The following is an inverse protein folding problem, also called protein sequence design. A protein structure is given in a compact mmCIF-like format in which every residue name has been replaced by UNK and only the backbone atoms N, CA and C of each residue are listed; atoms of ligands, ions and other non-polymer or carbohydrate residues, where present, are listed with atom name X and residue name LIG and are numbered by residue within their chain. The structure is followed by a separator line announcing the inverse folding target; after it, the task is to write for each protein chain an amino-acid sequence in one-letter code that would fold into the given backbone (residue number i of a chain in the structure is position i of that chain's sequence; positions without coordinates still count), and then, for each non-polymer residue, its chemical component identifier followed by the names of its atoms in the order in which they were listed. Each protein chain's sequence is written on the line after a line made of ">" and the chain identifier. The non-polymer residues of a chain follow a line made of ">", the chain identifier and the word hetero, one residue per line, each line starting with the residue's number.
data_IF_529875548850
#
_entry.id   IF_529875548850
#
_cell.length_a   1.000
_cell.length_b   1.000
_cell.length_c   1.000
_cell.angle_alpha   90.00
_cell.angle_beta   90.00
_cell.angle_gamma   90.00
#
_symmetry.space_group_name_H-M   'P 1'
#
loop_
_entity.id
_entity.type
_entity.pdbx_description
1 polymer ?
#
# COMPACT_ATOMS: atom_id res chain seq x y z
N UNK A 1 -0.93 5.71 5.87
CA UNK A 1 -2.07 5.45 5.21
C UNK A 1 -3.47 5.05 6.01
N UNK A 2 -4.64 5.64 5.63
CA UNK A 2 -5.89 5.45 5.95
C UNK A 2 -6.69 4.64 5.16
N UNK A 3 -7.24 3.45 5.77
CA UNK A 3 -8.11 2.28 5.15
C UNK A 3 -9.43 2.82 5.50
N UNK A 4 -10.41 2.76 4.60
CA UNK A 4 -12.22 3.00 4.83
C UNK A 4 -12.28 1.17 4.68
N UNK A 5 -12.68 0.67 6.06
CA UNK A 5 -12.30 -1.00 6.23
C UNK A 5 -14.53 -1.49 6.01
N UNK A 6 -15.48 -0.42 6.60
CA UNK A 6 -16.46 -0.25 6.15
C UNK A 6 -17.18 -0.07 4.78
N UNK A 7 -17.61 -0.70 3.68
CA UNK A 7 -18.09 -0.66 3.21
C UNK A 7 -19.53 0.42 2.58
N UNK A 8 -19.46 1.24 1.47
CA UNK A 8 -20.41 2.22 1.67
C UNK A 8 -21.83 1.64 2.11
N UNK A 9 -22.16 0.56 2.24
CA UNK A 9 -23.65 0.18 2.67
C UNK A 9 -23.06 -0.01 4.15
N UNK A 10 -22.87 0.16 4.79
CA UNK A 10 -22.78 0.13 6.22
C UNK A 10 -23.11 0.96 6.76
N UNK A 11 -23.99 0.80 7.92
CA UNK A 11 -24.20 2.47 8.85
C UNK A 11 -22.99 2.80 9.35
N UNK A 12 -21.93 2.13 9.85
CA UNK A 12 -20.85 2.94 10.11
C UNK A 12 -20.41 3.59 8.93
N UNK A 13 -20.15 3.92 7.48
CA UNK A 13 -19.20 4.15 6.68
C UNK A 13 -19.33 5.84 6.72
N UNK A 14 -20.55 6.17 6.93
CA UNK A 14 -20.45 8.55 6.91
C UNK A 14 -19.42 8.34 8.18
N UNK A 15 -19.57 7.64 9.56
CA UNK A 15 -19.01 8.29 10.65
C UNK A 15 -17.77 7.73 11.03
N UNK A 16 -17.32 6.81 10.30
CA UNK A 16 -15.76 6.54 9.48
C UNK A 16 -15.11 7.15 7.97
N UNK A 17 -15.73 7.65 7.49
CA UNK A 17 -15.29 8.44 6.51
C UNK A 17 -15.32 9.77 6.69
N UNK A 18 -15.92 10.54 7.91
CA UNK A 18 -15.55 11.93 8.47
C UNK A 18 -14.58 12.01 9.04
N UNK A 19 -14.44 10.95 10.19
CA UNK A 19 -12.63 10.61 10.94
C UNK A 19 -11.71 10.79 10.15
N UNK A 20 -11.69 10.07 9.17
CA UNK A 20 -10.56 10.03 8.00
C UNK A 20 -10.18 11.12 6.90
N UNK A 21 -11.68 12.18 6.47
CA UNK A 21 -11.67 13.15 5.96
C UNK A 21 -11.34 14.54 7.63
N UNK A 22 -11.42 14.38 8.47
CA UNK A 22 -10.95 15.14 9.51
C UNK A 22 -9.09 14.73 9.90
N UNK A 23 -8.72 13.71 9.68
CA UNK A 23 -7.42 13.38 9.37
C UNK A 23 -6.92 14.23 8.30
N UNK A 24 -7.58 13.85 7.33
CA UNK A 24 -6.65 14.44 6.07
C UNK A 24 -6.41 15.93 6.23
N UNK A 25 -7.44 16.43 6.51
CA UNK A 25 -7.71 17.84 6.54
C UNK A 25 -6.34 18.26 8.02
N UNK A 26 -6.25 17.98 8.79
CA UNK A 26 -5.22 18.10 9.72
C UNK A 26 -3.85 18.17 9.63
N UNK A 27 -3.84 17.39 7.86
CA UNK A 27 -2.29 16.77 7.38
C UNK A 27 -2.47 16.97 6.33
N UNK A 28 -2.35 18.01 5.76
CA UNK A 28 -3.04 18.37 3.91
C UNK A 28 -1.82 17.60 3.43
N UNK A 29 -1.85 16.66 2.14
CA UNK A 29 -0.63 16.18 1.48
C UNK A 29 -0.07 14.96 2.28
N UNK A 30 -0.28 14.78 3.47
CA UNK A 30 0.59 14.10 4.07
C UNK A 30 0.42 12.71 4.15
N UNK A 31 -0.83 12.43 3.85
CA UNK A 31 -1.59 10.96 4.07
C UNK A 31 -2.18 10.48 2.58
N UNK A 32 -2.20 9.01 2.26
CA UNK A 32 -2.61 8.45 1.74
C UNK A 32 -4.22 7.81 1.97
N UNK A 33 -5.61 7.38 1.09
CA UNK A 33 -6.31 7.00 1.59
C UNK A 33 -6.92 6.23 0.40
N UNK A 34 -7.23 4.91 1.61
CA UNK A 34 -8.10 3.48 0.25
C UNK A 34 -9.14 3.03 1.38
N UNK A 35 -9.62 2.33 0.62
CA UNK A 35 -11.02 1.57 1.10
C UNK A 35 -12.29 2.04 0.16
N UNK A 36 -12.81 0.99 -0.33
CA UNK A 36 -13.59 1.15 -1.77
C UNK A 36 -13.49 2.67 -2.41
N UNK A 37 -12.29 2.87 -3.11
CA UNK A 37 -12.13 4.15 -4.14
C UNK A 37 -12.63 3.55 -5.18
N UNK A 38 -13.54 4.89 -6.24
CA UNK A 38 -13.60 4.67 -7.22
C UNK A 38 -13.99 5.93 -7.95
N UNK A 39 -13.65 6.36 -9.42
CA UNK A 39 -14.23 7.57 -10.27
C UNK A 39 -15.24 8.40 -9.73
N UNK A 40 -15.96 8.21 -9.05
CA UNK A 40 -17.49 8.81 -8.31
C UNK A 40 -16.81 9.40 -6.63
N UNK A 41 -16.19 8.96 -6.24
CA UNK A 41 -15.51 9.20 -4.73
C UNK A 41 -13.77 9.97 -4.39
N UNK A 42 -13.24 9.79 -5.31
CA UNK A 42 -11.94 9.69 -5.28
C UNK A 42 -11.72 11.38 -4.86
N UNK A 43 -12.26 11.66 -6.03
CA UNK A 43 -11.78 13.33 -6.13
C UNK A 43 -11.84 13.91 -4.84
N UNK A 44 -13.03 13.51 -3.80
CA UNK A 44 -13.88 14.19 -2.92
C UNK A 44 -12.48 13.91 -1.69
N UNK A 45 -11.73 12.78 -1.97
CA UNK A 45 -10.45 12.53 -0.63
C UNK A 45 -9.73 13.50 -1.47
N UNK A 46 -8.86 13.85 -1.93
CA UNK A 46 -8.00 14.43 -2.67
C UNK A 46 -8.46 16.08 -2.63
N UNK A 47 -9.25 16.13 -2.44
CA UNK A 47 -9.99 17.54 -2.44
C UNK A 47 -9.84 17.79 -0.24
N UNK A 48 -10.06 16.62 0.06
CA UNK A 48 -10.04 16.73 1.84
C UNK A 48 -8.71 17.03 2.10
N UNK A 49 -8.04 16.92 1.48
CA UNK A 49 -6.39 16.93 1.56
C UNK A 49 -5.11 15.03 1.62
N UNK A 50 -6.15 14.09 0.81
CA UNK A 50 -5.27 13.14 0.46
C UNK A 50 -4.04 13.57 -0.54
N UNK A 51 -2.56 12.81 -0.18
CA UNK A 51 -2.18 13.49 -1.30
C UNK A 51 -2.41 11.86 -2.42
N UNK A 52 -2.91 11.15 -2.23
CA UNK A 52 -3.28 10.00 -3.23
C UNK A 52 -4.42 9.10 -2.99
N UNK A 53 -5.09 8.80 -3.37
CA UNK A 53 -6.33 7.34 -3.13
C UNK A 53 -5.08 6.47 -3.96
N UNK A 54 -5.93 4.81 -2.85
CA UNK A 54 -5.55 3.76 -3.25
C UNK A 54 -6.43 2.86 -3.18
N UNK A 55 -5.90 2.07 -4.46
CA UNK A 55 -7.16 1.56 -4.96
C UNK A 55 -6.98 0.06 -5.54
N UNK A 56 -7.63 -0.67 -4.96
CA UNK A 56 -7.79 -2.28 -5.38
C UNK A 56 -8.47 -3.43 -6.11
N UNK A 57 -9.54 -3.56 -5.56
CA UNK A 57 -10.52 -4.33 -5.68
C UNK A 57 -11.52 -3.68 -7.65
N UNK A 58 -11.44 -2.20 -7.21
CA UNK A 58 -12.37 -1.92 -8.34
C UNK A 58 -11.61 -1.79 -9.50
N UNK A 59 -9.96 -2.03 -9.68
CA UNK A 59 -9.45 -1.57 -10.44
C UNK A 59 -9.29 -3.84 -10.96
N UNK A 60 -8.82 -4.40 -9.83
CA UNK A 60 -9.23 -5.64 -9.70
C UNK A 60 -10.13 -6.78 -9.61
N UNK A 61 -10.85 -6.94 -11.16
CA UNK A 61 -12.43 -7.32 -11.03
C UNK A 61 -12.85 -8.90 -11.31
N UNK A 62 -13.36 -9.57 -11.22
CA UNK A 62 -13.45 -10.99 -11.65
C UNK A 62 -12.00 -11.94 -11.73
N UNK A 63 -11.04 -11.63 -10.79
CA UNK A 63 -9.97 -11.86 -11.01
C UNK A 63 -8.50 -11.71 -12.25
N UNK A 64 -9.10 -10.18 -12.99
CA UNK A 64 -8.25 -9.46 -13.64
C UNK A 64 -8.49 -8.21 -13.55
N UNK A 65 -7.43 -7.59 -14.70
CA UNK A 65 -7.65 -6.44 -14.36
C UNK A 65 -8.10 -5.57 -15.11
N UNK A 66 -9.07 -4.55 -14.84
CA UNK A 66 -10.30 -3.88 -15.31
C UNK A 66 -9.70 -2.85 -15.94
N UNK A 67 -9.24 -2.76 -16.70
CA UNK A 67 -8.55 -1.42 -17.70
C UNK A 67 -9.20 -0.31 -17.94
N UNK A 68 -10.44 -0.63 -18.22
CA UNK A 68 -11.49 0.50 -18.07
C UNK A 68 -11.80 1.26 -16.85
N UNK A 69 -11.81 0.58 -15.95
CA UNK A 69 -11.89 1.12 -14.68
C UNK A 69 -10.69 2.16 -13.98
N UNK A 70 -9.36 1.57 -14.39
CA UNK A 70 -8.38 2.11 -14.33
C UNK A 70 -8.36 3.37 -15.16
N UNK A 71 -8.67 3.15 -16.14
CA UNK A 71 -8.60 4.33 -17.17
C UNK A 71 -9.59 5.95 -16.36
N UNK A 72 -10.77 5.41 -15.53
CA UNK A 72 -11.66 6.27 -15.04
C UNK A 72 -11.07 6.89 -13.71
N UNK A 73 -10.17 6.22 -13.29
CA UNK A 73 -10.09 6.72 -12.39
C UNK A 73 -8.86 7.90 -12.93
N UNK A 74 -7.96 7.47 -13.55
CA UNK A 74 -7.12 8.38 -14.19
C UNK A 74 -7.35 9.67 -14.69
N UNK A 75 -8.39 9.42 -15.63
CA UNK A 75 -9.44 10.65 -15.83
C UNK A 75 -9.89 11.45 -14.52
N UNK A 76 -10.50 10.70 -13.22
CA UNK A 76 -10.97 11.56 -12.59
C UNK A 76 -9.66 12.31 -11.82
N UNK A 77 -8.61 11.85 -11.36
CA UNK A 77 -7.85 11.92 -10.13
C UNK A 77 -6.40 12.09 -10.86
N UNK A 78 -6.01 11.84 -11.88
CA UNK A 78 -4.39 11.91 -13.16
C UNK A 78 -3.61 10.65 -11.93
N UNK A 79 -2.69 9.84 -12.76
CA UNK A 79 -2.04 8.76 -12.40
C UNK A 79 -1.36 9.65 -11.28
N UNK A 80 -0.49 10.62 -10.98
CA UNK A 80 0.01 11.00 -10.12
C UNK A 80 -0.52 11.12 -8.75
N UNK A 81 -1.97 11.22 -8.45
CA UNK A 81 -2.36 10.69 -7.13
C UNK A 81 -3.33 9.30 -7.07
N UNK A 82 -2.48 8.37 -8.18
CA UNK A 82 -3.23 6.68 -8.04
C UNK A 82 -2.00 5.96 -7.15
N UNK A 83 -2.63 5.55 -6.12
CA UNK A 83 -1.40 4.49 -6.02
C UNK A 83 -1.96 2.80 -5.75
N UNK A 84 -1.39 2.12 -6.94
CA UNK A 84 -2.29 0.32 -7.10
C UNK A 84 -1.84 -0.23 -5.64
N UNK A 85 -2.85 -0.86 -4.62
CA UNK A 85 -2.58 -1.88 -3.99
C UNK A 85 -2.17 -2.96 -4.99
N UNK A 86 -1.48 -4.16 -4.69
CA UNK A 86 -1.04 -5.33 -5.36
C UNK A 86 -1.14 -6.22 -4.12
N UNK A 87 -1.82 -5.71 -2.75
CA UNK A 87 -2.07 -6.91 -2.30
C UNK A 87 -1.60 -8.75 -2.81
N UNK A 88 -1.14 -9.51 -1.84
CA UNK A 88 -0.62 -10.63 -2.36
C UNK A 88 -0.39 -11.71 -1.82
N UNK A 89 -0.73 -12.80 -2.47
CA UNK A 89 -0.71 -14.15 -1.50
C UNK A 89 0.38 -14.77 -2.46
N UNK A 90 0.93 -15.87 -1.57
CA UNK A 90 1.92 -16.79 -2.20
C UNK A 90 0.56 -18.67 -2.30
N UNK A 91 1.28 -18.79 -3.69
CA UNK A 91 0.36 -19.98 -3.95
C UNK A 91 1.59 -20.79 -5.67
N UNK A 92 1.97 -22.10 -5.11
CA UNK A 92 2.60 -22.50 -5.92
C UNK A 92 3.81 -22.25 -6.40
N UNK A 93 4.19 -21.45 -5.33
CA UNK A 93 5.51 -20.85 -5.31
C UNK A 93 6.05 -19.15 -5.90
N UNK A 94 4.63 -18.82 -6.32
CA UNK A 94 4.30 -17.76 -7.36
C UNK A 94 3.35 -16.63 -6.12
N UNK A 95 3.70 -15.29 -6.02
CA UNK A 95 3.04 -14.56 -5.55
C UNK A 95 1.70 -13.72 -6.44
N UNK A 96 0.41 -13.76 -6.30
CA UNK A 96 -0.77 -13.27 -7.05
C UNK A 96 -1.66 -12.42 -6.44
N UNK A 97 -2.10 -11.34 -6.80
CA UNK A 97 -2.57 -10.13 -6.61
C UNK A 97 -4.44 -10.93 -5.48
N UNK A 98 -4.78 -10.64 -4.50
CA UNK A 98 -5.61 -10.95 -3.82
C UNK A 98 -6.94 -9.79 -4.03
N UNK A 99 -8.18 -10.16 -3.89
CA UNK A 99 -9.05 -9.11 -3.67
C UNK A 99 -10.19 -9.53 -2.75
N UNK A 100 -11.19 -8.95 -2.51
CA UNK A 100 -12.33 -9.31 -1.46
C UNK A 100 -11.62 -9.21 -0.04
N UNK A 101 -11.38 -8.24 0.61
CA UNK A 101 -10.68 -8.45 1.62
C UNK A 101 -9.34 -9.88 1.95
N UNK A 102 -8.35 -9.68 0.80
CA UNK A 102 -8.21 -10.52 0.44
C UNK A 102 -8.04 -12.24 0.62
N UNK A 103 -9.19 -12.73 0.37
CA UNK A 103 -9.73 -13.77 0.14
C UNK A 103 -10.00 -14.65 -1.12
N UNK A 104 -9.51 -13.48 -2.14
CA UNK A 104 -10.22 -14.19 -3.74
C UNK A 104 -8.62 -13.62 -4.64
N UNK A 105 -8.27 -15.16 -5.03
CA UNK A 105 -6.71 -14.95 -5.54
C UNK A 105 -7.24 -14.24 -7.04
N UNK A 106 -6.84 -13.01 -7.22
CA UNK A 106 -6.61 -12.99 -9.02
C UNK A 106 -5.87 -14.18 -10.03
N UNK A 107 -5.99 -13.39 -10.97
CA UNK A 107 -4.97 -14.42 -12.39
C UNK A 107 -3.70 -13.53 -12.71
N UNK A 108 -3.48 -12.79 -11.96
CA UNK A 108 -2.01 -11.71 -12.17
C UNK A 108 -1.46 -12.04 -10.92
N UNK A 109 -0.64 -11.93 -11.46
CA UNK A 109 0.89 -12.58 -10.52
C UNK A 109 1.44 -11.05 -10.27
N UNK A 110 2.41 -11.19 -9.18
CA UNK A 110 3.22 -10.21 -8.74
C UNK A 110 4.50 -10.26 -9.29
N UNK A 111 4.93 -9.72 -10.55
CA UNK A 111 6.10 -9.85 -11.23
C UNK A 111 6.64 -8.68 -11.82
N UNK A 112 7.73 -8.88 -12.42
CA UNK A 112 8.41 -7.66 -13.01
C UNK A 112 7.97 -7.09 -14.17
N UNK A 113 7.28 -7.92 -15.32
CA UNK A 113 6.17 -7.06 -15.93
C UNK A 113 5.38 -6.91 -15.87
N UNK A 114 4.20 -7.45 -14.37
CA UNK A 114 2.65 -6.43 -14.19
C UNK A 114 3.43 -5.38 -13.49
N UNK A 115 4.82 -5.25 -12.85
CA UNK A 115 4.92 -3.85 -12.05
C UNK A 115 4.98 -2.86 -13.17
N UNK A 116 6.00 -3.48 -14.78
CA UNK A 116 6.32 -2.76 -15.27
C UNK A 116 4.85 -2.30 -16.00
N UNK A 117 4.25 -2.86 -16.47
CA UNK A 117 3.00 -2.59 -17.52
C UNK A 117 2.02 -1.44 -16.35
N UNK A 118 1.74 -2.07 -15.60
CA UNK A 118 0.94 -0.91 -14.35
C UNK A 118 2.03 0.52 -13.80
N UNK A 119 3.26 0.53 -14.04
CA UNK A 119 4.16 1.69 -13.53
C UNK A 119 3.75 3.02 -14.66
N UNK A 120 3.05 2.80 -15.95
CA UNK A 120 2.05 4.21 -16.57
C UNK A 120 0.94 4.77 -15.91
N UNK A 121 0.17 3.71 -15.11
CA UNK A 121 -0.80 4.43 -14.54
C UNK A 121 -1.50 4.58 -13.41
N UNK A 122 0.03 4.76 -12.71
CA UNK A 122 -0.12 5.22 -11.17
C UNK A 122 1.04 5.89 -10.69
N UNK A 123 1.42 6.62 -9.53
CA UNK A 123 2.71 6.88 -8.86
C UNK A 123 3.53 6.17 -8.18
N UNK A 124 2.76 5.31 -6.87
CA UNK A 124 3.08 4.18 -6.29
C UNK A 124 2.67 3.03 -6.21
N UNK A 125 3.24 2.00 -5.73
CA UNK A 125 2.85 0.89 -5.81
C UNK A 125 2.54 0.38 -3.86
N UNK A 126 1.34 0.14 -3.45
CA UNK A 126 1.59 -0.68 -1.92
C UNK A 126 1.27 -2.35 -2.28
N UNK A 127 2.12 -2.96 -1.55
CA UNK A 127 2.05 -4.04 -1.74
C UNK A 127 2.13 -4.95 -0.37
N UNK A 128 0.58 -5.68 -0.16
CA UNK A 128 0.39 -6.23 1.34
C UNK A 128 1.18 -7.67 1.13
N UNK A 129 1.87 -7.75 2.17
CA UNK A 129 2.40 -9.67 2.24
C UNK A 129 1.39 -10.02 3.14
N UNK A 130 -0.03 -10.77 2.67
CA UNK A 130 -1.04 -10.76 3.45
C UNK A 130 -0.72 -12.11 4.07
N UNK A 131 0.16 -13.29 3.74
CA UNK A 131 0.44 -14.13 4.28
C UNK A 131 1.03 -13.99 5.97
N UNK A 132 1.62 -13.09 6.09
CA UNK A 132 2.48 -12.41 7.42
C UNK A 132 2.11 -11.54 7.85
N UNK A 133 0.85 -10.91 7.51
CA UNK A 133 0.17 -9.55 8.40
C UNK A 133 -0.09 -9.30 9.44
N UNK A 134 -0.28 -9.00 9.95
CA UNK A 134 -0.59 -8.87 12.17
C UNK A 134 -0.14 -9.95 12.51
N UNK A 135 0.86 -10.76 11.64
CA UNK A 135 1.41 -11.76 12.75
C UNK A 135 3.09 -11.20 12.95
N UNK A 136 3.51 -10.08 12.74
CA UNK A 136 4.68 -9.77 13.68
C UNK A 136 6.06 -11.14 13.47
N UNK A 137 5.71 -12.04 12.21
CA UNK A 137 6.23 -13.48 12.30
C UNK A 137 7.88 -13.25 11.13
N UNK A 138 7.85 -11.74 10.83
CA UNK A 138 9.20 -11.82 9.78
C UNK A 138 8.15 -11.21 8.41
N UNK A 139 9.10 -10.43 7.61
CA UNK A 139 8.56 -10.01 5.81
C UNK A 139 8.81 -11.49 5.22
N UNK A 140 7.89 -11.20 4.40
CA UNK A 140 8.39 -12.18 3.19
C UNK A 140 9.58 -11.70 1.79
N UNK A 141 10.93 -12.27 2.62
CA UNK A 141 11.93 -11.57 1.62
C UNK A 141 12.13 -11.54 0.31
N UNK A 142 11.71 -12.52 -0.26
CA UNK A 142 11.59 -12.91 -1.66
C UNK A 142 10.60 -11.97 -2.56
N UNK A 143 9.47 -11.65 -1.61
CA UNK A 143 8.47 -10.52 -2.31
C UNK A 143 9.38 -9.55 -2.36
N UNK A 144 10.06 -8.80 -1.14
CA UNK A 144 10.79 -7.87 -1.21
C UNK A 144 12.13 -7.74 -2.44
N UNK A 145 12.68 -8.80 -2.65
CA UNK A 145 13.28 -9.05 -3.61
C UNK A 145 12.99 -8.72 -4.94
N UNK A 146 11.69 -9.09 -5.21
CA UNK A 146 10.87 -9.19 -6.59
C UNK A 146 10.72 -7.34 -6.66
N UNK A 147 10.34 -6.61 -5.47
CA UNK A 147 10.13 -5.06 -6.09
C UNK A 147 11.13 -4.21 -5.96
N UNK A 148 12.35 -4.83 -5.28
CA UNK A 148 13.91 -3.95 -5.48
C UNK A 148 13.87 -4.03 -6.97
N UNK A 149 13.27 -4.80 -7.64
CA UNK A 149 13.86 -4.67 -8.93
C UNK A 149 12.98 -3.78 -10.05
N UNK A 150 11.70 -3.07 -9.16
CA UNK A 150 11.26 -1.95 -9.99
C UNK A 150 12.21 -0.98 -9.63
N UNK A 151 12.55 -0.11 -10.68
CA UNK A 151 13.20 1.37 -10.76
C UNK A 151 12.59 2.38 -11.20
N UNK A 152 10.79 2.30 -11.63
CA UNK A 152 10.09 3.29 -12.34
C UNK A 152 9.78 3.97 -11.00
N UNK A 153 8.86 3.50 -10.06
CA UNK A 153 8.07 4.16 -9.37
C UNK A 153 8.65 3.58 -7.92
N UNK A 154 7.98 4.51 -6.74
CA UNK A 154 8.34 4.01 -5.43
C UNK A 154 7.31 2.73 -5.38
N UNK A 155 7.72 2.02 -4.43
CA UNK A 155 6.93 0.70 -3.60
C UNK A 155 6.99 0.45 -2.16
N UNK A 156 6.09 0.69 -1.84
CA UNK A 156 5.62 0.49 -0.39
C UNK A 156 5.59 -0.63 0.34
N UNK A 157 6.23 -1.65 1.17
CA UNK A 157 6.36 -3.26 1.07
C UNK A 157 5.41 -2.90 3.03
N UNK A 158 4.35 -3.58 3.25
CA UNK A 158 3.28 -4.09 3.77
C UNK A 158 3.13 -5.43 4.57
N UNK A 159 3.36 -5.82 5.61
CA UNK A 159 3.24 -6.73 6.73
C UNK A 159 4.53 -7.74 6.96
N UNK A 160 4.35 -7.81 8.24
CA UNK A 160 4.84 -9.00 9.32
C UNK A 160 6.07 -8.49 9.78
N UNK A 161 6.28 -6.95 9.74
CA UNK A 161 7.54 -5.91 10.53
C UNK A 161 6.81 -6.51 11.84
N UNK A 162 7.60 -6.72 12.88
CA UNK A 162 7.38 -6.90 13.97
C UNK A 162 8.98 -6.52 15.04
N UNK A 163 9.62 -6.29 14.41
CA UNK A 163 11.12 -5.67 14.95
C UNK A 163 11.75 -5.03 13.82
N UNK A 164 12.84 -3.70 15.08
CA UNK A 164 13.93 -3.35 14.40
C UNK A 164 14.90 -4.24 13.62
N UNK A 165 15.53 -5.78 13.66
CA UNK A 165 15.77 -6.78 12.54
C UNK A 165 15.02 -6.61 10.97
N UNK A 166 13.71 -7.10 11.30
CA UNK A 166 12.50 -6.81 10.19
C UNK A 166 12.79 -5.51 9.05
N UNK A 167 13.01 -4.52 9.83
CA UNK A 167 13.56 -3.66 8.71
C UNK A 167 14.43 -3.64 8.29
N UNK A 168 15.99 -3.45 9.44
CA UNK A 168 17.19 -4.02 8.58
C UNK A 168 16.95 -5.38 7.54
N UNK A 169 16.60 -6.00 7.68
CA UNK A 169 16.38 -7.34 6.50
C UNK A 169 15.53 -6.61 5.35
N UNK A 170 14.80 -6.13 5.64
CA UNK A 170 14.15 -5.34 4.63
C UNK A 170 15.21 -4.36 3.89
N UNK A 171 15.37 -3.47 4.84
CA UNK A 171 16.87 -2.66 4.37
C UNK A 171 17.11 -2.97 3.16
N UNK A 172 18.11 -4.14 3.24
CA UNK A 172 19.35 -5.22 2.66
C UNK A 172 18.43 -5.92 1.71
N UNK A 173 17.48 -6.65 1.79
CA UNK A 173 16.60 -7.34 0.86
C UNK A 173 16.01 -6.18 -0.22
N UNK A 174 15.54 -5.03 0.20
CA UNK A 174 15.18 -4.27 -1.00
C UNK A 174 16.07 -3.49 -1.52
N UNK A 175 17.57 -3.81 -1.43
CA UNK A 175 18.57 -2.95 -1.86
C UNK A 175 18.46 -1.10 -1.75
N UNK A 176 17.51 -1.01 -0.34
CA UNK A 176 17.13 0.87 -0.24
C UNK A 176 16.27 0.97 -0.75
N UNK A 177 15.53 0.62 -1.52
CA UNK A 177 14.53 1.38 -2.70
C UNK A 177 12.78 0.63 -2.60
N UNK A 178 12.75 0.05 -1.23
CA UNK A 178 11.23 -0.70 -0.84
C UNK A 178 11.14 0.06 0.19
N UNK A 179 9.96 0.90 0.39
CA UNK A 179 9.72 1.84 1.40
C UNK A 179 8.77 0.73 2.50
N UNK A 180 8.29 0.87 3.69
CA UNK A 180 8.00 0.40 4.81
C UNK A 180 6.66 1.00 5.11
N UNK A 181 5.57 0.45 5.34
CA UNK A 181 4.59 0.40 6.12
C UNK A 181 4.90 -0.62 7.69
N UNK A 182 4.94 0.09 8.85
CA UNK A 182 5.06 -0.30 10.08
C UNK A 182 3.27 -0.02 10.70
N UNK A 183 2.70 -1.28 10.92
CA UNK A 183 1.65 -1.24 11.34
C UNK A 183 1.26 -1.50 13.43
N UNK A 184 0.35 -2.74 13.51
CA UNK A 184 0.45 -3.05 14.90
C UNK A 184 1.48 -3.33 15.34
N UNK A 185 2.66 -3.54 15.22
CA UNK A 185 3.94 -3.89 15.28
C UNK A 185 4.41 -2.35 16.50
N UNK A 186 3.86 -0.56 15.66
CA UNK A 186 4.10 0.17 16.51
C UNK A 186 3.37 0.30 18.01
N UNK A 187 4.06 0.76 18.87
CA UNK A 187 3.56 1.17 20.45
C UNK A 187 2.52 2.49 20.44
N UNK A 188 1.96 2.87 19.36
CA UNK A 188 1.05 3.77 18.84
C UNK A 188 -0.25 2.71 18.99
N UNK A 189 -0.33 1.47 18.47
CA UNK A 189 -1.18 0.55 18.42
C UNK A 189 -0.77 -0.91 19.03
N UNK A 190 -0.48 -0.54 20.39
CA UNK A 190 0.12 -1.12 21.40
C UNK A 190 1.31 -2.34 21.07
N UNK A 191 1.90 -2.17 20.13
CA UNK A 191 3.06 -3.16 19.74
C UNK A 191 4.49 -2.74 20.65
N UNK A 192 5.30 -3.35 20.52
CA UNK A 192 6.36 -2.89 21.01
C UNK A 192 7.70 -2.09 20.38
N UNK A 193 7.58 -1.72 19.07
CA UNK A 193 8.34 -1.07 18.21
C UNK A 193 7.68 0.53 19.03
N UNK A 194 8.90 1.35 19.42
CA UNK A 194 8.78 2.76 19.43
C UNK A 194 8.70 3.20 18.36
N UNK A 195 7.64 4.19 17.91
CA UNK A 195 7.63 5.02 16.68
C UNK A 195 8.42 6.27 16.74
N UNK A 196 9.30 6.98 17.46
CA UNK A 196 10.68 7.48 17.68
C UNK A 196 11.57 6.94 17.30
N UNK A 197 11.99 5.65 17.59
CA UNK A 197 12.83 5.17 17.25
C UNK A 197 13.00 4.48 15.62
N UNK A 198 11.78 4.18 15.35
CA UNK A 198 11.57 3.78 13.93
C UNK A 198 11.94 5.15 12.91
N UNK A 199 11.22 6.28 13.13
CA UNK A 199 11.60 7.35 12.24
C UNK A 199 13.29 7.88 12.68
N UNK A 200 13.71 7.47 13.56
CA UNK A 200 15.23 7.55 13.91
C UNK A 200 15.68 6.67 12.66
N UNK A 201 15.40 5.60 12.91
CA UNK A 201 16.13 4.56 11.71
C UNK A 201 16.17 4.87 10.03
N UNK A 202 14.78 5.08 10.02
CA UNK A 202 14.14 5.10 8.60
C UNK A 202 15.00 6.85 8.13
N UNK A 203 15.61 8.27 9.29
CA UNK A 203 16.02 8.63 8.65
C UNK A 203 17.82 8.84 8.60
N UNK A 204 18.60 7.62 9.10
CA UNK A 204 19.80 7.29 9.37
C UNK A 204 19.91 7.08 7.78
N UNK A 205 18.79 5.82 7.51
CA UNK A 205 19.43 5.28 6.34
C UNK A 205 19.35 6.35 4.77
N UNK A 206 18.47 7.11 4.79
CA UNK A 206 18.64 8.21 3.76
C UNK A 206 19.83 9.27 4.02
N UNK A 207 20.76 9.33 5.02
CA UNK A 207 22.02 10.20 5.26
C UNK A 207 23.18 9.28 4.89
N UNK A 208 23.13 8.11 4.58
CA UNK A 208 24.09 7.14 3.74
C UNK A 208 24.75 7.50 2.17
N UNK A 209 23.43 7.84 1.72
CA UNK A 209 23.50 8.18 0.20
C UNK A 209 23.61 9.13 0.18
N UNK A 210 23.87 10.12 0.74
CA UNK A 210 24.06 11.39 0.35
C UNK A 210 25.76 12.09 0.26
N UNK A 211 26.36 10.81 0.50
CA UNK A 211 27.94 10.80 0.28
C UNK A 211 28.13 10.22 -0.52
#
# INVERSE_FOLDING_TARGET
>A
HIILLNPATSPYYEVTRQQAIEALKAYPGGMQIGGGIREDNAESFLDAGASHVIVTSYVFKNGVINWENLEKLERAVGREHLVLDLSCRKKDGQYYIVTDRWQKFTQVPVSEQTIEEFSSHCDEFLVHAVDVEGKASGIEVELVKLLAKNHQLPVTYAGGVGSFQDLETLRMAGENRVDVTVGSALDLFGGSMKWEDVLDICQKSENYFEK
#
